data_IF_551913108252
#
_entry.id   IF_551913108252
#
_cell.length_a   1.000
_cell.length_b   1.000
_cell.length_c   1.000
_cell.angle_alpha   90.00
_cell.angle_beta   90.00
_cell.angle_gamma   90.00
#
_symmetry.space_group_name_H-M   'P 1'
#
loop_
_entity.id
_entity.type
_entity.pdbx_description
1 polymer ?
#
# COMPACT_ATOMS: atom_id res chain seq x y z
N UNK A 1 -18.88 -20.82 48.04
CA UNK A 1 -18.44 -19.65 49.62
C UNK A 1 -17.41 -20.47 50.07
N UNK A 2 -16.23 -20.07 50.03
CA UNK A 2 -15.27 -20.71 51.29
C UNK A 2 -14.27 -19.38 51.32
N UNK A 3 -14.50 -18.81 52.96
CA UNK A 3 -14.23 -17.55 53.78
C UNK A 3 -12.74 -17.03 53.57
N UNK A 4 -12.66 -15.82 53.62
CA UNK A 4 -11.61 -15.16 53.95
C UNK A 4 -11.45 -14.78 54.86
N UNK A 5 -10.01 -15.46 55.53
CA UNK A 5 -9.12 -15.30 56.88
C UNK A 5 -8.58 -13.70 57.08
N UNK A 6 -8.90 -13.11 57.72
CA UNK A 6 -8.29 -12.14 57.75
C UNK A 6 -6.96 -11.95 58.33
N UNK A 7 -6.00 -10.65 58.54
CA UNK A 7 -4.81 -10.66 58.68
C UNK A 7 -4.52 -9.80 59.67
N UNK A 8 -4.25 -9.75 60.70
CA UNK A 8 -3.65 -9.20 61.79
C UNK A 8 -2.83 -9.75 62.92
N UNK A 9 -1.30 -9.58 63.04
CA UNK A 9 -1.16 -9.47 64.21
C UNK A 9 0.74 -9.26 63.64
N UNK A 10 1.34 -8.00 64.59
CA UNK A 10 1.99 -7.77 64.72
C UNK A 10 3.84 -7.79 64.10
N UNK A 11 4.26 -6.88 63.58
CA UNK A 11 4.94 -5.72 64.23
C UNK A 11 6.12 -5.83 65.21
N UNK A 12 7.44 -5.28 64.72
CA UNK A 12 8.68 -4.60 65.79
C UNK A 12 9.37 -6.12 65.78
N UNK A 13 10.75 -5.66 65.32
CA UNK A 13 11.85 -5.74 66.05
C UNK A 13 13.18 -5.26 65.27
N UNK A 14 13.26 -4.15 65.63
CA UNK A 14 14.22 -3.46 65.21
C UNK A 14 15.70 -3.88 65.04
N UNK A 15 16.43 -3.37 64.29
CA UNK A 15 17.41 -2.48 64.33
C UNK A 15 19.22 -3.49 63.90
N UNK A 16 19.27 -2.94 62.67
CA UNK A 16 20.76 -2.28 62.25
C UNK A 16 21.14 -1.44 61.55
N UNK A 17 21.99 -0.29 61.49
CA UNK A 17 22.69 -0.03 61.29
C UNK A 17 22.93 0.73 59.63
N UNK A 18 22.64 1.95 60.06
CA UNK A 18 22.94 3.02 58.71
C UNK A 18 24.46 2.77 58.12
N UNK A 19 24.37 2.64 56.54
CA UNK A 19 25.30 3.62 55.71
C UNK A 19 24.62 4.32 54.92
N UNK A 20 25.12 5.70 54.87
CA UNK A 20 24.51 6.97 54.47
C UNK A 20 24.98 6.96 52.42
N UNK A 21 23.77 7.43 52.12
CA UNK A 21 23.48 8.35 50.96
C UNK A 21 23.15 9.26 50.90
N UNK A 22 23.76 10.17 50.54
CA UNK A 22 23.78 12.02 50.34
C UNK A 22 22.70 11.95 49.93
N UNK A 23 21.50 13.52 50.18
CA UNK A 23 20.42 13.78 49.02
C UNK A 23 20.60 14.05 47.71
N UNK A 24 20.40 13.73 46.73
CA UNK A 24 20.48 14.00 45.17
C UNK A 24 18.93 14.62 45.36
N UNK A 25 18.73 15.96 45.34
CA UNK A 25 18.43 16.72 45.05
C UNK A 25 18.48 16.70 43.78
N UNK A 26 17.45 16.61 42.39
CA UNK A 26 17.12 16.47 41.11
C UNK A 26 15.63 16.51 41.11
N UNK A 27 15.43 17.53 41.04
CA UNK A 27 13.82 17.67 40.59
C UNK A 27 13.71 17.35 38.93
N UNK A 28 13.79 16.27 38.75
CA UNK A 28 12.93 15.79 37.29
C UNK A 28 12.66 16.68 36.50
N UNK A 29 13.01 17.70 35.10
CA UNK A 29 12.02 18.61 34.93
C UNK A 29 10.87 17.62 34.22
N UNK A 30 9.95 18.10 34.91
CA UNK A 30 8.74 17.93 33.94
C UNK A 30 8.66 18.39 33.00
N UNK A 31 8.87 17.31 31.58
CA UNK A 31 8.59 18.06 30.74
C UNK A 31 7.06 18.10 30.33
N UNK A 32 6.11 18.89 30.55
CA UNK A 32 5.03 18.85 30.32
C UNK A 32 4.78 18.90 28.62
N UNK A 33 4.67 17.86 27.82
CA UNK A 33 4.44 17.86 26.37
C UNK A 33 3.45 18.83 26.48
N UNK A 34 2.94 19.60 26.14
CA UNK A 34 1.78 20.78 25.92
C UNK A 34 1.52 20.10 24.23
N UNK A 35 1.32 18.68 23.94
CA UNK A 35 1.17 18.49 22.50
C UNK A 35 -0.40 19.00 22.17
N UNK A 36 -0.26 20.08 21.37
CA UNK A 36 -1.64 20.32 20.78
C UNK A 36 -1.70 20.20 19.62
N UNK A 37 -2.73 19.09 19.34
CA UNK A 37 -3.31 18.82 18.36
C UNK A 37 -3.31 19.28 17.11
N UNK A 38 -2.46 18.79 16.02
CA UNK A 38 -3.37 19.66 15.12
C UNK A 38 -4.30 19.66 14.08
N UNK A 39 -4.67 20.35 13.44
CA UNK A 39 -6.26 20.26 12.57
C UNK A 39 -6.24 19.35 12.25
N UNK A 40 -5.32 18.71 11.49
CA UNK A 40 -5.61 16.83 11.14
C UNK A 40 -5.02 16.40 11.68
N UNK A 41 -5.04 15.86 13.25
CA UNK A 41 -5.59 14.97 14.27
C UNK A 41 -7.06 14.89 14.26
N UNK A 42 -7.36 16.21 14.67
CA UNK A 42 -9.13 16.89 14.99
C UNK A 42 -9.92 16.09 14.54
N UNK A 43 -9.42 16.56 13.01
CA UNK A 43 -10.42 16.02 12.05
C UNK A 43 -10.02 14.48 11.70
N UNK A 44 -8.65 13.99 11.75
CA UNK A 44 -8.78 12.47 11.98
C UNK A 44 -9.90 11.77 13.45
N UNK A 45 -9.58 12.23 14.37
CA UNK A 45 -10.50 12.09 15.28
C UNK A 45 -11.97 11.84 15.29
N UNK A 46 -12.39 12.48 14.33
CA UNK A 46 -14.07 12.77 13.98
C UNK A 46 -14.05 11.75 12.59
N UNK A 47 -12.74 11.24 12.04
CA UNK A 47 -13.57 10.11 11.23
C UNK A 47 -13.78 8.96 11.67
N UNK A 48 -14.58 7.90 11.35
CA UNK A 48 -14.77 6.54 11.84
C UNK A 48 -13.64 5.55 11.53
N UNK A 49 -12.97 6.03 11.20
CA UNK A 49 -11.48 4.61 11.07
C UNK A 49 -11.44 3.66 10.73
N UNK A 50 -12.25 3.53 9.59
CA UNK A 50 -12.41 2.44 8.56
C UNK A 50 -11.23 1.70 8.12
N UNK A 51 -10.82 3.31 7.48
CA UNK A 51 -9.52 2.72 6.66
C UNK A 51 -9.99 1.77 5.13
N UNK A 52 -11.10 2.52 4.67
CA UNK A 52 -11.55 1.56 3.83
C UNK A 52 -11.47 2.33 2.29
N UNK A 53 -10.97 3.66 2.14
CA UNK A 53 -10.54 4.16 0.95
C UNK A 53 -11.51 5.05 0.58
N UNK A 54 -12.84 4.75 0.35
CA UNK A 54 -14.42 4.75 -0.37
C UNK A 54 -14.24 6.45 -0.94
N UNK A 55 -13.51 7.28 0.41
CA UNK A 55 -13.49 8.38 -0.38
C UNK A 55 -12.03 8.72 -1.24
N UNK A 56 -11.34 8.02 -1.81
CA UNK A 56 -10.44 8.36 -2.90
C UNK A 56 -9.29 8.44 -1.92
N UNK A 57 -9.05 8.67 -0.77
CA UNK A 57 -7.67 8.31 -0.28
C UNK A 57 -7.14 6.65 0.73
N UNK A 58 -5.94 6.83 0.65
CA UNK A 58 -5.32 5.55 1.22
C UNK A 58 -5.34 5.31 2.41
N UNK A 59 -6.36 5.80 3.22
CA UNK A 59 -6.57 5.91 4.46
C UNK A 59 -7.41 7.22 4.77
N UNK A 60 -7.48 7.21 6.62
CA UNK A 60 -8.38 8.17 7.09
C UNK A 60 -6.98 9.03 7.34
N UNK A 61 -5.96 9.21 8.07
CA UNK A 61 -4.74 9.94 8.03
C UNK A 61 -4.67 10.92 6.59
N UNK A 62 -4.42 10.82 5.48
CA UNK A 62 -4.41 11.25 4.30
C UNK A 62 -5.67 12.09 3.82
N UNK A 63 -6.51 11.77 4.12
CA UNK A 63 -8.16 12.67 3.88
C UNK A 63 -8.07 13.58 4.73
N UNK A 64 -7.62 13.08 6.31
CA UNK A 64 -7.70 14.06 7.13
C UNK A 64 -6.91 15.72 6.69
N UNK A 65 -5.50 14.72 6.58
CA UNK A 65 -4.90 15.62 5.68
C UNK A 65 -5.03 16.66 4.78
N UNK A 66 -5.88 16.35 3.67
CA UNK A 66 -5.91 17.13 2.75
C UNK A 66 -7.81 17.80 2.97
N UNK A 67 -8.29 17.25 4.06
CA UNK A 67 -8.99 18.61 4.49
C UNK A 67 -8.41 19.76 5.50
N UNK A 68 -7.34 19.32 6.10
CA UNK A 68 -6.65 20.37 6.64
C UNK A 68 -5.97 21.57 5.92
N UNK A 69 -5.29 21.46 4.89
CA UNK A 69 -4.64 21.35 3.42
C UNK A 69 -5.84 22.86 3.11
N UNK A 70 -6.90 21.99 2.90
CA UNK A 70 -8.19 22.71 2.14
C UNK A 70 -7.73 22.36 0.93
N UNK A 71 -7.27 20.96 0.12
CA UNK A 71 -7.11 20.43 -1.07
C UNK A 71 -8.33 19.26 -1.20
N UNK A 72 -9.19 18.76 -0.08
CA UNK A 72 -10.07 17.96 0.21
C UNK A 72 -11.83 18.37 0.51
N UNK A 73 -12.75 18.37 0.07
CA UNK A 73 -13.92 18.77 1.19
C UNK A 73 -13.96 17.60 2.09
N UNK A 74 -14.99 17.82 3.00
CA UNK A 74 -15.33 17.11 3.95
C UNK A 74 -16.46 16.30 3.87
N UNK A 75 -17.00 16.02 2.61
CA UNK A 75 -18.45 15.65 2.45
C UNK A 75 -18.02 13.95 2.13
N UNK A 76 -16.82 13.46 1.93
CA UNK A 76 -16.13 12.66 1.39
C UNK A 76 -16.12 10.90 1.74
N UNK A 77 -16.77 10.91 2.86
CA UNK A 77 -16.72 9.38 3.91
C UNK A 77 -17.88 9.01 3.63
N UNK A 78 -18.28 7.81 2.96
CA UNK A 78 -19.68 7.47 3.34
C UNK A 78 -19.99 6.64 4.24
N UNK A 79 -19.15 5.96 5.05
CA UNK A 79 -18.97 5.50 6.74
C UNK A 79 -19.16 6.29 7.87
N UNK A 80 -18.47 7.49 7.27
CA UNK A 80 -19.05 9.01 8.43
C UNK A 80 -20.14 9.41 8.49
N UNK A 81 -20.83 9.02 7.44
CA UNK A 81 -22.33 9.51 6.92
C UNK A 81 -23.13 10.93 7.28
N UNK A 82 -24.06 11.41 7.53
CA UNK A 82 -24.77 12.42 7.38
C UNK A 82 -24.13 13.39 9.14
N UNK A 83 -23.80 12.27 9.92
CA UNK A 83 -23.21 13.13 11.55
C UNK A 83 -21.78 13.05 10.91
N UNK A 84 -21.55 12.62 10.92
CA UNK A 84 -19.45 12.52 10.61
C UNK A 84 -19.69 13.74 10.02
N UNK A 85 -19.89 14.06 8.72
CA UNK A 85 -20.21 15.71 8.20
C UNK A 85 -20.59 16.94 8.74
N UNK A 86 -21.85 16.70 9.67
CA UNK A 86 -21.58 17.38 11.05
C UNK A 86 -20.77 17.52 11.66
N UNK A 87 -20.42 16.81 12.16
CA UNK A 87 -18.95 17.14 12.99
C UNK A 87 -17.68 17.33 12.77
N UNK A 88 -17.82 17.37 11.46
CA UNK A 88 -16.46 17.69 10.52
C UNK A 88 -16.74 18.93 10.07
N UNK A 89 -18.15 19.42 9.67
CA UNK A 89 -18.64 20.80 9.61
C UNK A 89 -18.30 21.73 10.87
N UNK A 90 -18.93 21.06 11.98
CA UNK A 90 -18.79 22.14 13.67
C UNK A 90 -16.94 22.47 13.80
N UNK A 91 -15.91 21.14 13.65
CA UNK A 91 -14.91 21.46 13.84
C UNK A 91 -14.61 22.23 13.17
N UNK A 92 -14.52 22.39 11.47
CA UNK A 92 -14.19 23.71 10.66
C UNK A 92 -14.69 25.08 10.50
N UNK A 93 -15.90 24.98 11.17
CA UNK A 93 -16.31 26.47 11.24
C UNK A 93 -17.49 26.62 9.62
N UNK A 94 -17.78 25.36 8.74
CA UNK A 94 -18.38 25.31 7.73
C UNK A 94 -19.52 24.67 7.64
N UNK A 95 -20.31 25.69 6.83
CA UNK A 95 -21.87 24.77 6.75
C UNK A 95 -22.13 23.57 6.63
N UNK A 96 -23.26 22.58 6.76
CA UNK A 96 -23.65 21.10 6.96
C UNK A 96 -23.78 20.86 5.53
N UNK A 97 -23.16 20.04 4.31
CA UNK A 97 -23.14 19.59 3.19
C UNK A 97 -23.93 17.94 3.09
N UNK A 98 -24.51 18.13 2.13
CA UNK A 98 -24.63 16.15 1.85
C UNK A 98 -23.62 15.56 1.47
N UNK A 99 -23.35 14.12 2.15
CA UNK A 99 -22.63 13.61 1.66
C UNK A 99 -22.62 13.26 -0.12
N UNK A 100 -21.17 13.36 -1.00
CA UNK A 100 -20.79 13.39 -1.97
C UNK A 100 -21.21 11.78 -2.51
N UNK A 101 -22.20 12.20 -3.29
CA UNK A 101 -22.59 10.44 -4.09
C UNK A 101 -21.73 10.04 -5.15
N UNK A 102 -20.85 10.49 -5.32
CA UNK A 102 -19.84 9.61 -6.56
C UNK A 102 -19.24 8.47 -5.65
N UNK A 103 -18.80 9.13 -3.77
CA UNK A 103 -17.97 8.17 -3.08
C UNK A 103 -18.57 7.14 -2.40
N UNK A 104 -20.16 7.03 -2.93
CA UNK A 104 -21.24 6.19 -2.67
C UNK A 104 -22.28 6.37 -1.51
N UNK A 105 -23.46 5.40 -0.72
CA UNK A 105 -24.25 6.09 0.03
C UNK A 105 -23.56 5.98 1.21
N UNK A 106 -23.93 6.30 2.01
CA UNK A 106 -24.41 5.97 3.60
C UNK A 106 -25.16 4.53 3.89
N UNK A 107 -24.53 3.34 4.69
CA UNK A 107 -25.08 1.84 4.56
C UNK A 107 -25.01 1.08 5.55
N UNK A 108 -25.70 0.49 6.07
CA UNK A 108 -25.29 -0.65 7.52
C UNK A 108 -23.95 -1.12 7.57
N UNK A 109 -23.18 -0.85 8.56
CA UNK A 109 -22.05 -1.95 8.72
C UNK A 109 -22.33 -3.60 8.45
N UNK A 110 -21.37 -3.76 7.66
CA UNK A 110 -21.32 -4.86 7.43
C UNK A 110 -19.77 -5.27 8.47
N UNK A 111 -19.81 -6.75 8.81
CA UNK A 111 -18.35 -7.57 9.08
C UNK A 111 -17.98 -8.74 7.55
N UNK A 112 -16.86 -8.89 7.94
CA UNK A 112 -16.71 -9.86 6.99
C UNK A 112 -16.81 -11.31 7.17
N UNK A 113 -17.47 -12.07 6.37
CA UNK A 113 -17.26 -13.91 7.09
C UNK A 113 -16.75 -14.61 5.73
N UNK A 114 -15.54 -15.28 6.35
CA UNK A 114 -14.99 -16.27 5.19
C UNK A 114 -15.40 -17.95 5.51
N UNK A 115 -15.82 -18.05 4.44
CA UNK A 115 -16.08 -19.47 3.94
C UNK A 115 -14.44 -20.26 3.99
N UNK A 116 -14.78 -21.18 5.23
CA UNK A 116 -13.68 -21.78 5.50
C UNK A 116 -13.59 -23.37 4.56
N UNK A 117 -14.93 -23.72 3.84
CA UNK A 117 -14.57 -24.98 2.62
C UNK A 117 -13.89 -24.62 1.48
N UNK A 118 -14.48 -22.89 1.12
CA UNK A 118 -13.59 -22.59 -0.01
C UNK A 118 -12.20 -22.01 0.44
N UNK A 119 -11.84 -21.11 1.28
CA UNK A 119 -10.46 -21.08 1.78
C UNK A 119 -8.97 -22.26 1.63
N UNK A 120 -8.70 -21.40 0.23
CA UNK A 120 -7.65 -22.11 0.23
C UNK A 120 -6.05 -21.58 1.10
N UNK A 121 -6.10 -20.73 1.93
CA UNK A 121 -5.36 -20.66 2.75
C UNK A 121 -4.42 -19.26 2.25
N UNK A 122 -4.62 -18.79 1.00
CA UNK A 122 -3.65 -17.80 0.25
C UNK A 122 -2.96 -16.62 0.80
N UNK A 123 -3.64 -16.19 2.18
CA UNK A 123 -2.86 -14.88 2.57
C UNK A 123 -3.40 -13.51 2.25
N UNK A 124 -3.71 -13.41 0.72
CA UNK A 124 -4.14 -12.59 0.65
C UNK A 124 -4.93 -11.46 1.09
N UNK A 125 -6.05 -11.22 1.60
CA UNK A 125 -7.11 -10.79 2.16
C UNK A 125 -6.40 -10.66 3.70
N UNK A 126 -5.41 -11.48 4.19
CA UNK A 126 -4.52 -11.11 5.34
C UNK A 126 -3.67 -10.05 5.39
N UNK A 127 -3.58 -9.49 4.23
CA UNK A 127 -1.86 -8.65 3.93
C UNK A 127 -2.90 -7.49 3.50
N UNK A 128 -4.31 -7.48 2.42
CA UNK A 128 -5.03 -6.33 2.72
C UNK A 128 -5.94 -5.64 3.95
N UNK A 129 -5.88 -6.65 4.40
CA UNK A 129 -6.74 -6.39 6.05
C UNK A 129 -6.23 -4.74 6.86
N UNK A 130 -6.55 -3.73 6.93
CA UNK A 130 -6.04 -2.59 7.60
C UNK A 130 -5.63 -2.75 8.91
N UNK A 131 -6.81 -3.62 9.80
CA UNK A 131 -6.42 -3.50 10.99
C UNK A 131 -6.20 -4.87 11.79
N UNK A 132 -5.70 -5.95 11.15
CA UNK A 132 -5.55 -7.29 11.19
C UNK A 132 -6.83 -7.99 12.23
N UNK A 133 -8.04 -7.44 11.15
CA UNK A 133 -9.10 -8.73 11.65
C UNK A 133 -8.77 -10.03 11.48
N UNK A 134 -8.38 -10.49 10.19
CA UNK A 134 -8.27 -11.92 9.63
C UNK A 134 -6.88 -12.44 10.40
N UNK A 135 -7.30 -14.16 11.22
CA UNK A 135 -6.60 -14.82 12.10
C UNK A 135 -6.41 -16.20 10.87
N UNK A 136 -5.39 -17.02 10.56
CA UNK A 136 -4.60 -17.96 9.89
C UNK A 136 -3.45 -17.57 9.25
N UNK A 137 -2.86 -19.40 8.45
CA UNK A 137 -1.85 -19.06 8.37
C UNK A 137 -2.00 -19.49 6.94
N UNK A 138 -0.63 -19.51 5.91
CA UNK A 138 -0.29 -20.15 4.73
C UNK A 138 -0.89 -21.39 4.87
N UNK A 139 -1.29 -21.70 3.57
CA UNK A 139 -2.22 -23.42 3.40
C UNK A 139 -3.32 -23.55 4.96
N UNK A 140 -3.60 -22.19 5.70
CA UNK A 140 -4.89 -23.00 6.70
C UNK A 140 -5.82 -21.84 6.21
N UNK A 141 -7.04 -22.90 7.13
CA UNK A 141 -7.96 -21.49 6.51
C UNK A 141 -8.12 -20.15 7.51
N UNK A 142 -8.56 -19.31 7.24
CA UNK A 142 -8.83 -18.05 7.77
C UNK A 142 -9.96 -17.76 7.86
N UNK A 143 -10.19 -16.83 9.33
CA UNK A 143 -11.44 -16.73 10.17
C UNK A 143 -11.41 -15.07 10.42
N UNK A 144 -12.52 -14.68 10.61
CA UNK A 144 -12.50 -13.20 10.88
C UNK A 144 -12.79 -13.19 12.60
N UNK A 145 -11.48 -11.96 13.17
CA UNK A 145 -12.66 -11.71 14.61
C UNK A 145 -13.55 -10.34 14.20
N UNK A 146 -14.72 -10.83 14.34
CA UNK A 146 -15.39 -9.74 14.20
C UNK A 146 -15.56 -8.71 15.00
N UNK A 147 -14.91 -8.78 15.83
CA UNK A 147 -14.74 -7.14 17.03
C UNK A 147 -13.66 -6.28 16.30
N UNK A 148 -13.09 -6.64 15.72
CA UNK A 148 -12.04 -5.91 15.00
C UNK A 148 -11.97 -5.68 13.79
N UNK A 149 -13.19 -6.37 13.15
CA UNK A 149 -13.61 -6.21 11.40
C UNK A 149 -14.14 -4.31 11.26
N UNK A 150 -13.43 -4.29 10.54
CA UNK A 150 -14.30 -2.49 10.46
C UNK A 150 -15.27 -2.57 9.28
N UNK A 151 -15.47 -3.45 8.46
CA UNK A 151 -15.96 -3.48 7.31
C UNK A 151 -15.83 -2.62 6.62
N UNK A 152 -14.39 -2.54 5.94
CA UNK A 152 -14.36 -1.83 4.97
C UNK A 152 -14.32 -2.36 3.80
N UNK A 153 -14.15 -3.69 3.77
CA UNK A 153 -14.23 -4.57 1.94
C UNK A 153 -13.21 -4.81 1.33
N UNK A 154 -11.84 -4.22 2.05
CA UNK A 154 -10.76 -4.31 1.19
C UNK A 154 -10.16 -5.87 0.89
N UNK A 155 -10.65 -6.88 1.93
CA UNK A 155 -10.27 -8.33 1.42
C UNK A 155 -11.12 -9.13 0.51
N UNK A 156 -12.37 -8.48 0.13
CA UNK A 156 -13.03 -9.20 -0.87
C UNK A 156 -12.03 -9.28 -2.34
N UNK A 157 -11.68 -8.28 -3.08
CA UNK A 157 -11.37 -7.53 -4.36
C UNK A 157 -9.94 -8.90 -4.24
N UNK A 158 -8.90 -9.32 -3.27
CA UNK A 158 -7.64 -9.90 -3.25
C UNK A 158 -8.52 -11.56 -3.53
N UNK A 159 -9.42 -12.10 -3.14
CA UNK A 159 -9.58 -13.12 -3.11
C UNK A 159 -9.73 -14.45 -3.94
N UNK A 160 -8.42 -15.21 -4.49
CA UNK A 160 -8.80 -15.87 -5.68
C UNK A 160 -9.57 -16.88 -5.89
N UNK A 161 -10.24 -17.23 -4.43
CA UNK A 161 -11.28 -17.67 -4.94
C UNK A 161 -13.38 -17.45 -4.36
N UNK A 162 -13.13 -16.20 -4.23
CA UNK A 162 -14.00 -15.16 -3.50
C UNK A 162 -14.62 -16.07 -2.38
N UNK A 163 -14.20 -16.30 -1.65
CA UNK A 163 -14.69 -17.34 -0.46
C UNK A 163 -15.22 -16.06 0.57
N UNK A 164 -15.57 -14.94 0.56
CA UNK A 164 -15.20 -13.92 1.46
C UNK A 164 -16.86 -12.92 1.13
N UNK A 165 -18.26 -12.95 2.20
CA UNK A 165 -18.62 -12.59 1.90
C UNK A 165 -18.93 -11.32 2.85
N UNK A 166 -19.76 -9.79 2.93
CA UNK A 166 -19.82 -9.00 3.86
C UNK A 166 -21.14 -8.96 4.23
N UNK A 167 -21.24 -9.15 5.24
CA UNK A 167 -22.81 -9.54 6.60
C UNK A 167 -23.09 -8.85 7.08
N UNK A 168 -24.37 -7.84 7.18
CA UNK A 168 -24.46 -6.76 7.77
C UNK A 168 -25.29 -7.14 9.21
N UNK A 169 -24.25 -6.50 10.45
CA UNK A 169 -24.48 -7.17 11.57
C UNK A 169 -25.32 -5.43 12.57
N UNK A 170 -25.55 -4.50 11.98
CA UNK A 170 -25.96 -3.06 12.49
C UNK A 170 -27.52 -2.73 12.46
N UNK A 171 -28.45 -4.26 11.38
CA UNK A 171 -29.67 -4.09 10.86
C UNK A 171 -29.84 -2.39 10.07
N UNK A 172 -30.70 -2.03 10.17
CA UNK A 172 -30.75 -0.40 9.65
C UNK A 172 -29.66 0.99 10.49
N UNK A 173 -29.32 0.80 11.27
CA UNK A 173 -28.44 1.38 11.60
C UNK A 173 -27.27 1.77 10.83
N UNK A 174 -26.48 2.80 10.58
CA UNK A 174 -25.75 3.22 9.90
C UNK A 174 -25.00 4.50 10.93
N UNK A 175 -23.51 4.34 9.70
CA UNK A 175 -23.26 5.66 10.11
C UNK A 175 -22.31 5.67 11.68
N UNK A 176 -22.66 6.74 12.71
CA UNK A 176 -22.02 6.97 13.74
C UNK A 176 -23.03 6.19 14.77
N UNK A 177 -24.39 5.74 14.49
CA UNK A 177 -25.27 5.13 15.04
C UNK A 177 -25.14 3.45 15.02
N UNK A 178 -24.03 3.19 13.75
CA UNK A 178 -23.79 1.35 13.94
C UNK A 178 -22.26 1.33 14.26
N UNK A 179 -21.31 2.60 14.22
CA UNK A 179 -20.10 2.83 14.48
C UNK A 179 -20.01 3.48 15.94
N UNK A 180 -19.55 3.04 17.26
CA UNK A 180 -19.44 3.80 18.34
C UNK A 180 -18.07 4.83 18.17
N UNK A 181 -17.71 6.12 18.51
CA UNK A 181 -16.22 6.60 19.44
C UNK A 181 -15.34 5.53 19.28
N UNK A 182 -15.52 4.77 20.33
CA UNK A 182 -14.63 3.75 20.86
C UNK A 182 -14.25 2.56 19.91
N UNK A 183 -15.28 2.24 19.34
CA UNK A 183 -14.97 1.12 18.11
C UNK A 183 -13.75 1.92 17.12
N UNK A 184 -14.05 3.33 16.60
CA UNK A 184 -13.42 3.98 15.82
C UNK A 184 -11.82 4.28 16.78
N UNK A 185 -12.09 4.62 17.66
CA UNK A 185 -10.96 4.54 18.45
C UNK A 185 -9.95 3.18 18.96
N UNK A 186 -10.24 2.15 18.87
CA UNK A 186 -9.83 0.54 18.63
C UNK A 186 -9.43 0.42 17.52
N UNK A 187 -10.08 0.53 16.26
CA UNK A 187 -9.73 0.54 14.56
C UNK A 187 -8.45 0.96 14.53
N UNK A 188 -8.43 2.34 14.79
CA UNK A 188 -7.17 3.12 14.69
C UNK A 188 -6.20 2.28 15.53
N UNK A 189 -6.27 1.95 16.76
CA UNK A 189 -4.89 2.03 17.44
C UNK A 189 -4.40 0.29 16.81
N UNK A 190 -5.62 -0.50 16.22
CA UNK A 190 -5.78 -1.95 15.08
C UNK A 190 -4.41 -1.51 14.02
N UNK A 191 -5.09 -0.25 13.34
CA UNK A 191 -4.32 0.10 11.97
C UNK A 191 -2.64 0.49 12.44
N UNK A 192 -2.92 1.28 13.09
CA UNK A 192 -1.07 1.82 13.95
C UNK A 192 0.11 0.91 14.84
N UNK A 193 -1.08 -0.31 14.84
CA UNK A 193 -0.42 -1.02 14.98
C UNK A 193 0.17 -2.05 14.01
N UNK A 194 -0.59 -2.27 13.27
CA UNK A 194 -0.17 -2.69 11.93
C UNK A 194 1.02 -2.01 11.06
N UNK A 195 0.40 -0.59 10.98
CA UNK A 195 1.39 -0.18 10.20
C UNK A 195 2.83 -0.07 10.94
N UNK A 196 2.90 -0.03 12.13
CA UNK A 196 4.42 -0.21 12.68
C UNK A 196 4.95 -1.28 12.53
N UNK A 197 4.07 -2.39 12.57
CA UNK A 197 4.66 -4.26 12.31
C UNK A 197 5.43 -4.32 10.99
N UNK A 198 4.55 -3.61 10.13
CA UNK A 198 4.87 -3.48 8.80
C UNK A 198 6.03 -3.15 8.05
N UNK A 199 6.44 -1.58 8.75
CA UNK A 199 7.38 -0.98 9.18
C UNK A 199 8.75 -1.43 9.65
N UNK A 200 8.92 -2.04 10.45
CA UNK A 200 9.62 -3.00 11.20
C UNK A 200 9.79 -4.11 10.45
N UNK A 201 9.41 -5.17 9.77
CA UNK A 201 9.41 -5.88 9.07
C UNK A 201 10.07 -5.48 7.40
N UNK A 202 10.06 -4.42 7.38
CA UNK A 202 10.71 -3.63 5.87
C UNK A 202 11.86 -3.44 5.85
N UNK A 203 11.81 -2.58 6.84
CA UNK A 203 13.57 -2.21 7.69
C UNK A 203 14.34 -3.59 7.96
N UNK A 204 13.99 -4.01 8.75
CA UNK A 204 14.84 -5.85 9.04
C UNK A 204 14.81 -6.32 7.51
N UNK A 205 13.71 -6.20 6.63
CA UNK A 205 13.75 -7.05 5.31
C UNK A 205 14.67 -6.06 4.49
N UNK A 206 15.08 -4.99 4.38
CA UNK A 206 15.93 -3.93 3.51
C UNK A 206 17.39 -4.24 4.25
N UNK A 207 17.55 -4.08 5.52
CA UNK A 207 18.94 -4.20 6.52
C UNK A 207 19.57 -5.31 6.00
N UNK A 208 18.51 -6.67 5.94
CA UNK A 208 19.30 -7.82 5.57
C UNK A 208 19.57 -8.19 4.35
N UNK A 209 18.33 -7.65 3.41
CA UNK A 209 19.07 -7.69 1.76
C UNK A 209 20.31 -6.47 1.79
N UNK A 210 20.59 -5.44 2.52
CA UNK A 210 21.32 -4.30 2.15
C UNK A 210 23.02 -5.03 2.84
N UNK A 211 22.69 -5.91 4.22
CA UNK A 211 23.86 -6.95 4.49
C UNK A 211 24.09 -8.03 3.55
N UNK A 212 23.40 -8.80 3.08
CA UNK A 212 23.61 -9.53 1.83
C UNK A 212 24.18 -8.96 0.65
N UNK A 213 23.69 -7.59 0.09
CA UNK A 213 24.77 -7.22 -1.03
C UNK A 213 26.37 -6.78 -0.28
N UNK A 214 26.42 -6.15 0.59
CA UNK A 214 27.70 -5.99 1.29
C UNK A 214 28.16 -7.23 1.25
N UNK A 215 28.03 -8.37 1.42
CA UNK A 215 28.73 -9.24 1.65
C UNK A 215 29.19 -10.34 0.61
N UNK A 216 28.07 -10.14 -0.67
CA UNK A 216 28.51 -10.42 -1.67
C UNK A 216 29.16 -9.59 -2.76
N UNK A 217 29.51 -8.37 -2.34
CA UNK A 217 30.37 -7.08 -3.05
C UNK A 217 32.10 -7.63 -2.26
N UNK A 218 32.20 -8.11 -1.19
CA UNK A 218 33.27 -7.96 -0.08
C UNK A 218 33.83 -9.36 -0.19
N UNK A 219 33.54 -10.01 -0.88
CA UNK A 219 33.72 -11.48 -1.75
C UNK A 219 35.15 -11.35 -2.62
N UNK A 220 36.17 -11.93 -1.87
CA UNK A 220 37.46 -11.70 -3.03
C UNK A 220 37.20 -12.81 -4.06
N UNK A 221 37.89 -12.33 -5.24
CA UNK A 221 37.46 -13.51 -6.36
C UNK A 221 38.92 -14.54 -5.92
N UNK A 222 38.59 -15.10 -4.82
CA UNK A 222 39.25 -16.80 -4.39
C UNK A 222 39.11 -17.80 -4.85
N UNK A 223 38.72 -18.27 -6.21
CA UNK A 223 38.31 -19.27 -6.92
C UNK A 223 38.45 -19.23 -8.17
N UNK A 224 39.31 -18.58 -8.80
CA UNK A 224 39.36 -18.70 -10.64
C UNK A 224 41.41 -19.14 -10.30
N UNK A 225 41.90 -20.24 -10.24
CA UNK A 225 43.14 -20.42 -10.18
C UNK A 225 43.40 -21.65 -11.10
N UNK A 226 43.30 -22.23 -12.30
CA UNK A 226 44.06 -22.54 -12.87
C UNK A 226 43.47 -22.29 -14.45
N UNK A 227 44.34 -21.36 -15.27
CA UNK A 227 44.78 -21.34 -16.88
C UNK A 227 45.33 -19.75 -17.39
N UNK A 228 46.07 -19.48 -17.94
CA UNK A 228 46.13 -17.91 -18.38
C UNK A 228 46.32 -17.57 -19.94
N UNK A 229 45.15 -16.45 -20.09
CA UNK A 229 45.96 -15.63 -21.19
C UNK A 229 45.06 -14.51 -20.97
N UNK A 230 45.55 -13.24 -21.03
CA UNK A 230 44.98 -11.83 -21.69
C UNK A 230 43.58 -11.06 -21.21
N UNK A 231 43.79 -9.80 -20.66
CA UNK A 231 43.15 -8.58 -20.42
C UNK A 231 42.56 -8.13 -21.74
N UNK A 232 41.70 -6.67 -21.14
CA UNK A 232 41.38 -6.55 -20.05
C UNK A 232 39.85 -6.05 -19.69
N UNK A 233 39.61 -5.38 -18.73
CA UNK A 233 38.46 -5.38 -17.98
C UNK A 233 36.94 -3.76 -18.79
N UNK A 234 35.81 -4.15 -18.59
CA UNK A 234 35.19 -3.54 -17.84
C UNK A 234 33.50 -4.17 -17.64
N UNK A 235 32.60 -3.25 -16.65
CA UNK A 235 31.34 -3.55 -16.38
C UNK A 235 30.84 -5.12 -15.84
N UNK A 236 30.94 -5.47 -14.38
CA UNK A 236 30.49 -6.51 -13.67
C UNK A 236 29.03 -6.29 -13.66
N UNK A 237 28.37 -5.26 -13.40
CA UNK A 237 26.80 -5.22 -13.29
C UNK A 237 25.60 -5.13 -14.52
N UNK A 238 26.09 -4.75 -15.53
CA UNK A 238 25.46 -5.18 -16.89
C UNK A 238 25.54 -6.75 -17.17
N UNK A 239 26.71 -7.45 -16.93
CA UNK A 239 26.77 -8.67 -16.98
C UNK A 239 26.21 -9.53 -16.75
N UNK A 240 26.15 -9.46 -15.56
CA UNK A 240 24.88 -10.37 -14.44
C UNK A 240 23.29 -10.33 -14.82
N UNK A 241 22.85 -9.45 -15.26
CA UNK A 241 21.75 -8.51 -15.62
C UNK A 241 21.23 -9.21 -16.94
N UNK A 242 22.02 -9.13 -18.31
CA UNK A 242 22.51 -9.74 -19.69
C UNK A 242 22.40 -11.26 -19.43
N UNK A 243 23.23 -11.81 -18.30
CA UNK A 243 23.08 -13.19 -17.81
C UNK A 243 21.90 -13.35 -17.81
N UNK A 244 21.10 -13.09 -16.44
CA UNK A 244 19.45 -13.20 -16.45
C UNK A 244 18.38 -13.33 -17.40
N UNK A 245 19.05 -12.53 -18.10
CA UNK A 245 17.88 -11.90 -19.72
C UNK A 245 18.05 -12.94 -20.28
N UNK A 246 19.61 -13.33 -21.19
CA UNK A 246 19.99 -14.66 -21.77
C UNK A 246 19.37 -15.94 -21.34
N UNK A 247 19.09 -15.90 -19.36
CA UNK A 247 18.57 -17.55 -19.33
C UNK A 247 17.22 -17.13 -19.70
N UNK A 248 16.26 -16.62 -19.11
CA UNK A 248 15.29 -15.94 -19.44
C UNK A 248 14.28 -16.16 -21.08
N UNK A 249 15.32 -15.67 -21.88
CA UNK A 249 14.96 -15.66 -23.51
C UNK A 249 15.41 -17.15 -23.89
N UNK A 250 16.03 -17.58 -23.34
CA UNK A 250 16.80 -19.51 -23.56
C UNK A 250 15.69 -19.86 -22.96
N UNK A 251 15.03 -19.99 -21.31
CA UNK A 251 14.16 -20.90 -21.11
C UNK A 251 12.55 -20.62 -22.31
N UNK A 252 12.18 -19.24 -22.53
CA UNK A 252 10.84 -19.06 -23.29
C UNK A 252 11.28 -19.82 -24.36
N UNK A 253 12.57 -19.47 -25.35
CA UNK A 253 12.81 -20.29 -26.52
C UNK A 253 12.93 -21.43 -26.11
N UNK A 254 13.43 -22.41 -25.20
CA UNK A 254 12.92 -23.98 -24.62
C UNK A 254 11.50 -24.23 -24.87
N UNK A 255 10.42 -23.31 -24.16
CA UNK A 255 9.36 -23.54 -23.94
C UNK A 255 8.52 -23.50 -25.47
N UNK A 256 8.98 -22.37 -26.21
CA UNK A 256 8.44 -22.39 -27.26
C UNK A 256 8.35 -23.67 -28.55
N UNK A 257 10.10 -23.96 -28.60
CA UNK A 257 10.26 -25.21 -28.95
C UNK A 257 9.62 -26.26 -28.51
N UNK A 258 9.64 -26.53 -27.42
CA UNK A 258 8.72 -27.74 -26.48
C UNK A 258 6.99 -27.49 -26.74
N UNK A 259 6.83 -26.53 -27.10
CA UNK A 259 4.87 -26.39 -27.35
C UNK A 259 4.91 -26.16 -28.87
N UNK A 260 6.08 -26.12 -29.70
CA UNK A 260 6.01 -26.40 -31.38
C UNK A 260 5.97 -27.64 -31.20
N UNK A 261 7.00 -28.63 -30.75
CA UNK A 261 6.85 -30.18 -30.33
C UNK A 261 5.73 -30.72 -30.17
N UNK A 262 5.21 -30.68 -28.90
CA UNK A 262 3.92 -31.03 -27.96
C UNK A 262 2.45 -31.24 -29.03
N UNK A 263 3.01 -29.57 -30.52
CA UNK A 263 1.83 -29.51 -30.91
C UNK A 263 1.92 -30.19 -31.98
N UNK A 264 3.40 -30.40 -32.67
CA UNK A 264 3.50 -31.35 -33.63
C UNK A 264 3.23 -32.88 -33.25
N UNK A 265 3.22 -33.40 -32.19
CA UNK A 265 2.71 -34.80 -31.61
C UNK A 265 1.37 -34.97 -31.16
N UNK A 266 0.32 -33.60 -31.38
CA UNK A 266 -1.02 -33.93 -30.94
C UNK A 266 -1.31 -34.47 -29.08
N UNK A 267 0.01 -33.59 -28.56
CA UNK A 267 0.26 -34.10 -26.82
C UNK A 267 -0.10 -31.99 -26.56
N UNK A 268 -0.55 -31.75 -26.93
CA UNK A 268 -1.24 -30.00 -26.29
C UNK A 268 -1.91 -30.25 -25.50
N UNK A 269 -2.13 -29.10 -24.82
CA UNK A 269 -3.34 -28.99 -23.96
C UNK A 269 -5.09 -29.37 -24.42
N UNK A 270 -5.45 -30.61 -24.23
CA UNK A 270 -6.49 -30.72 -24.91
C UNK A 270 -7.78 -29.88 -24.71
N UNK A 271 -7.37 -28.37 -23.76
CA UNK A 271 -8.56 -28.07 -23.41
C UNK A 271 -9.21 -26.74 -24.38
N UNK A 272 -8.77 -26.72 -25.79
CA UNK A 272 -9.27 -26.03 -26.43
C UNK A 272 -9.68 -26.47 -28.18
N UNK A 273 -9.75 -27.53 -27.90
CA UNK A 273 -9.98 -28.27 -29.25
C UNK A 273 -11.19 -28.79 -29.50
N UNK A 274 -12.21 -28.80 -27.99
CA UNK A 274 -13.62 -29.55 -28.25
C UNK A 274 -14.26 -28.71 -26.79
N UNK A 275 -14.07 -26.89 -27.39
CA UNK A 275 -14.89 -25.93 -26.01
C UNK A 275 -16.11 -26.42 -27.31
N UNK A 276 -17.04 -25.81 -26.47
CA UNK A 276 -18.59 -25.74 -27.10
C UNK A 276 -18.41 -24.45 -27.53
N UNK A 277 -19.42 -23.99 -28.83
CA UNK A 277 -19.99 -23.04 -29.82
C UNK A 277 -19.92 -21.55 -28.84
N UNK A 278 -20.63 -21.76 -28.11
CA UNK A 278 -20.34 -20.63 -26.96
C UNK A 278 -19.14 -20.02 -26.51
N UNK A 279 -18.27 -20.95 -25.28
CA UNK A 279 -17.25 -20.49 -25.46
C UNK A 279 -15.92 -20.54 -26.75
N UNK A 280 -15.99 -20.82 -28.03
CA UNK A 280 -15.48 -20.28 -28.80
C UNK A 280 -15.51 -18.69 -29.38
N UNK A 281 -16.77 -18.97 -29.30
CA UNK A 281 -17.62 -17.18 -29.58
C UNK A 281 -16.93 -16.43 -28.87
N UNK A 282 -16.97 -16.82 -27.67
CA UNK A 282 -16.12 -15.64 -26.11
C UNK A 282 -14.29 -15.89 -25.99
N UNK A 283 -13.70 -16.58 -27.02
CA UNK A 283 -12.25 -16.70 -27.14
C UNK A 283 -12.47 -16.12 -28.50
N UNK A 284 -13.12 -15.89 -29.56
CA UNK A 284 -12.81 -15.08 -30.92
C UNK A 284 -13.09 -14.44 -30.54
N UNK A 285 -14.08 -13.35 -29.58
CA UNK A 285 -14.18 -12.35 -29.30
C UNK A 285 -12.89 -11.49 -28.58
N UNK A 286 -12.60 -12.21 -27.64
CA UNK A 286 -11.64 -12.19 -26.78
C UNK A 286 -10.15 -11.39 -27.78
N UNK A 287 -10.14 -12.46 -28.55
CA UNK A 287 -8.90 -12.13 -29.65
C UNK A 287 -8.68 -11.33 -30.57
N UNK A 288 -10.53 -10.74 -31.04
CA UNK A 288 -10.75 -9.88 -32.10
C UNK A 288 -10.25 -8.51 -30.93
N UNK A 289 -11.05 -8.44 -29.71
CA UNK A 289 -10.29 -7.23 -28.78
C UNK A 289 -9.10 -7.43 -28.80
N UNK A 290 -8.24 -7.90 -28.49
CA UNK A 290 -6.71 -8.13 -28.26
C UNK A 290 -5.93 -7.88 -29.53
N UNK A 291 -6.46 -7.85 -30.47
CA UNK A 291 -6.14 -7.18 -32.23
C UNK A 291 -6.48 -5.87 -32.10
N UNK A 292 -7.34 -5.38 -31.73
CA UNK A 292 -8.19 -4.23 -31.84
C UNK A 292 -6.61 -3.19 -31.21
N UNK A 293 -6.68 -3.65 -29.91
CA UNK A 293 -5.83 -2.98 -28.81
C UNK A 293 -4.25 -2.81 -29.06
N UNK A 294 -3.71 -4.33 -30.18
CA UNK A 294 -2.89 -3.89 -30.51
C UNK A 294 -2.14 -3.19 -31.41
N UNK A 295 -3.26 -2.96 -32.49
CA UNK A 295 -3.56 -2.35 -33.86
C UNK A 295 -3.57 -0.61 -33.32
N UNK A 296 -4.35 -0.31 -32.24
CA UNK A 296 -4.35 0.72 -31.16
C UNK A 296 -2.94 1.32 -31.03
N UNK A 297 -2.29 0.44 -30.12
CA UNK A 297 -0.87 0.52 -29.59
C UNK A 297 -0.26 1.15 -30.76
N UNK A 298 0.06 0.14 -31.16
CA UNK A 298 0.99 0.07 -32.60
C UNK A 298 0.81 2.06 -33.76
N UNK A 299 -0.81 1.91 -33.71
CA UNK A 299 -1.07 3.64 -34.12
C UNK A 299 -0.57 4.53 -33.20
N UNK A 300 -0.61 4.19 -31.87
CA UNK A 300 -0.11 5.38 -30.84
C UNK A 300 1.39 5.44 -30.50
N UNK A 301 2.04 4.09 -30.98
CA UNK A 301 3.55 4.32 -30.59
C UNK A 301 3.71 5.20 -32.10
N UNK A 302 3.10 4.89 -33.55
CA UNK A 302 3.48 5.45 -34.95
C UNK A 302 3.72 6.70 -34.51
N UNK A 303 2.24 7.63 -34.38
CA UNK A 303 2.40 8.88 -34.10
C UNK A 303 3.24 9.81 -32.75
N UNK A 304 3.73 8.63 -31.69
CA UNK A 304 4.49 9.44 -31.38
C UNK A 304 5.77 9.41 -31.40
N UNK A 305 6.26 8.31 -32.55
CA UNK A 305 7.40 8.39 -33.20
C UNK A 305 7.61 9.69 -34.42
N UNK A 306 6.25 9.33 -35.15
CA UNK A 306 5.82 10.93 -35.76
C UNK A 306 6.36 12.47 -35.07
N UNK A 307 5.47 12.52 -33.97
CA UNK A 307 5.63 13.67 -32.88
C UNK A 307 7.48 13.62 -32.21
N UNK A 308 8.21 12.81 -32.22
CA UNK A 308 9.41 13.14 -32.13
C UNK A 308 10.34 13.08 -33.04
N UNK A 309 10.04 13.03 -34.24
CA UNK A 309 10.61 13.16 -35.04
C UNK A 309 11.04 15.20 -35.60
N UNK A 310 10.10 16.06 -35.32
CA UNK A 310 9.28 17.59 -35.72
C UNK A 310 10.55 18.44 -34.67
N UNK A 311 11.28 17.90 -33.98
CA UNK A 311 11.96 18.40 -33.00
C UNK A 311 13.44 18.95 -33.18
N UNK A 312 13.68 18.30 -34.10
CA UNK A 312 15.31 18.62 -34.72
C UNK A 312 15.20 19.09 -35.93
N UNK A 313 14.63 19.47 -36.31
CA UNK A 313 14.67 20.55 -37.38
C UNK A 313 14.54 22.12 -37.31
N UNK A 314 14.35 22.64 -35.63
CA UNK A 314 13.72 24.32 -35.76
C UNK A 314 14.99 24.71 -34.91
N UNK A 315 16.39 24.37 -34.47
CA UNK A 315 17.14 24.50 -33.76
C UNK A 315 18.14 24.86 -34.82
N UNK A 316 18.39 25.58 -35.73
CA UNK A 316 19.55 26.13 -36.37
C UNK A 316 19.15 27.18 -37.22
N UNK A 317 20.16 27.99 -36.28
CA UNK A 317 20.51 29.27 -37.20
C UNK A 317 20.06 30.46 -36.38
N UNK A 318 20.63 31.21 -35.77
CA UNK A 318 20.89 32.85 -36.02
C UNK A 318 21.80 33.13 -34.57
N UNK A 319 22.83 32.86 -34.60
CA UNK A 319 24.11 33.65 -34.11
C UNK A 319 25.57 33.83 -34.88
N UNK A 320 25.77 34.58 -35.51
CA UNK A 320 26.85 35.34 -36.45
C UNK A 320 27.45 36.34 -36.30
N UNK A 321 28.27 37.22 -35.59
CA UNK A 321 28.64 38.46 -35.19
C UNK A 321 29.89 39.16 -35.83
N UNK A 322 29.99 40.52 -35.75
CA UNK A 322 31.50 41.61 -36.05
C UNK A 322 30.42 42.79 -36.21
N UNK A 323 30.73 44.01 -35.39
CA UNK A 323 31.66 44.95 -34.94
C UNK A 323 32.37 46.05 -35.89
N UNK A 324 33.04 46.62 -35.18
CA UNK A 324 33.06 47.95 -34.80
C UNK A 324 32.71 49.53 -35.39
N UNK A 325 32.59 50.34 -34.69
CA UNK A 325 33.39 51.29 -34.04
C UNK A 325 32.14 52.60 -33.79
N UNK A 326 32.16 53.45 -32.48
CA UNK A 326 32.07 54.80 -31.87
C UNK A 326 32.53 56.04 -32.86
N UNK A 327 32.36 56.78 -32.07
CA UNK A 327 30.94 57.79 -31.43
C UNK A 327 31.11 59.64 -32.37
N UNK A 328 30.47 60.68 -32.05
CA UNK A 328 29.61 61.19 -30.75
C UNK A 328 28.36 62.01 -31.66
N UNK A 329 28.07 62.47 -30.74
CA UNK A 329 26.88 63.83 -30.14
C UNK A 329 26.02 64.58 -31.06
N UNK A 330 24.65 65.20 -30.40
CA UNK A 330 23.97 66.18 -30.54
C UNK A 330 22.74 66.34 -30.35
N UNK A 331 22.47 67.10 -29.07
CA UNK A 331 21.09 67.94 -28.51
C UNK A 331 19.79 67.72 -29.69
N UNK A 332 18.66 67.91 -29.39
CA UNK A 332 17.43 68.36 -28.85
C UNK A 332 16.27 68.60 -30.87
N UNK A 333 15.11 69.40 -30.60
CA UNK A 333 14.67 69.69 -29.67
C UNK A 333 14.12 69.13 -28.39
#
# INVERSE_FOLDING_TARGET
MREIGDNRALANLSGRARRGREPFGAAAPVVTVTDSKTLADRIEDLLPQTQCTKCGYNGCRPYAEAIAAGDANYNQCPPGGAEGIVRLSSLLGKPVIPLNPVNGSEHPRAVAFIDENLCIGCTLCMQACPVDAIVGAPKQMHTIIESQCTGCDLCVPPCPVDCIAMLPVTGERTGWDAWSQEQADAAREHHDLRLARQRREREAAEARAAARRAASAAKPAAAQAETPSSAPAAAPADDAEAKKRAIIAAALERARKKKEELSGQGTGPKNTESVSAAVQAQIDAAEARRKRLAEQQAQRDAEAAAASGNDEENDAGNDGPGGPSAPPDQNAP
#
